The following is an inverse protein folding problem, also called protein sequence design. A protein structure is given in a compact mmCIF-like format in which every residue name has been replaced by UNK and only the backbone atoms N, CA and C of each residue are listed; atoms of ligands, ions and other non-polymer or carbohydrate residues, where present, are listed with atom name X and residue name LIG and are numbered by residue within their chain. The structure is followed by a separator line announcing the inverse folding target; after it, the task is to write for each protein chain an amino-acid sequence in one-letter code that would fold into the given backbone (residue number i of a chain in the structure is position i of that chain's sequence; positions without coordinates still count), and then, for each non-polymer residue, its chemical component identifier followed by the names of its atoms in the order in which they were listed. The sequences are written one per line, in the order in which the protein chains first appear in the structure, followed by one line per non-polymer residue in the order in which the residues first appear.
data_IF_277609144744
#
_entry.id   IF_277609144744
#
_cell.length_a   1.000
_cell.length_b   1.000
_cell.length_c   1.000
_cell.angle_alpha   90.00
_cell.angle_beta   90.00
_cell.angle_gamma   90.00
#
_symmetry.space_group_name_H-M   'P 1'
#
loop_
_entity.id
_entity.type
_entity.pdbx_description
1 polymer ?
#
# COMPACT_ATOMS: atom_id res chain seq x y z
N UNK A 1 11.17 2.63 19.72
CA UNK A 1 11.11 3.66 18.67
C UNK A 1 10.93 2.63 17.26
N UNK A 2 9.84 3.11 16.06
CA UNK A 2 9.50 3.00 15.06
C UNK A 2 10.88 3.10 14.12
N UNK A 3 11.53 2.53 13.50
CA UNK A 3 12.70 2.54 12.67
C UNK A 3 12.23 2.46 11.48
N UNK A 4 11.07 2.03 10.54
CA UNK A 4 10.68 2.09 9.25
C UNK A 4 8.83 2.42 9.36
N UNK A 5 8.57 3.66 9.31
CA UNK A 5 7.11 3.84 9.19
C UNK A 5 6.13 3.60 8.33
N UNK A 6 6.53 2.97 7.12
CA UNK A 6 6.23 2.63 6.27
C UNK A 6 5.92 0.79 6.35
N UNK A 7 7.22 -0.20 6.55
CA UNK A 7 6.79 -1.04 7.28
C UNK A 7 5.90 -1.81 8.58
N UNK A 8 5.85 -0.51 9.24
CA UNK A 8 4.21 -0.39 10.71
C UNK A 8 3.40 -0.20 9.88
N UNK A 9 3.03 0.81 8.64
CA UNK A 9 1.83 0.83 8.41
C UNK A 9 1.25 -0.38 7.33
N UNK A 10 2.33 -1.01 6.39
CA UNK A 10 1.88 -2.24 5.86
C UNK A 10 1.43 -3.62 6.47
N UNK A 11 2.35 -3.25 7.97
CA UNK A 11 1.67 -4.68 8.97
C UNK A 11 0.67 -4.76 9.56
N UNK A 12 0.53 -2.94 9.90
CA UNK A 12 -0.73 -2.77 10.28
C UNK A 12 -1.98 -3.27 9.62
N UNK A 13 -1.78 -2.44 8.12
CA UNK A 13 -3.08 -2.98 7.47
C UNK A 13 -3.14 -4.61 7.04
N UNK A 14 -1.94 -5.77 6.96
CA UNK A 14 -1.91 -7.02 7.14
C UNK A 14 -2.33 -7.60 7.85
N UNK A 15 -2.47 -7.16 9.06
CA UNK A 15 -3.12 -7.75 10.18
C UNK A 15 -4.59 -7.12 10.33
N UNK A 16 -4.50 -6.44 10.32
CA UNK A 16 -6.24 -5.81 10.20
C UNK A 16 -6.99 -6.57 9.14
N UNK A 17 -6.10 -6.54 7.90
CA UNK A 17 -6.95 -7.52 6.72
C UNK A 17 -7.40 -9.36 6.88
N UNK A 18 -6.25 -9.88 7.58
CA UNK A 18 -6.32 -11.33 8.01
C UNK A 18 -7.57 -11.53 9.33
N UNK A 19 -7.82 -10.30 10.12
CA UNK A 19 -8.73 -10.63 11.01
C UNK A 19 -10.18 -10.10 10.61
N UNK A 20 -9.91 -9.54 9.24
CA UNK A 20 -11.28 -8.88 8.42
C UNK A 20 -11.67 -7.86 9.37
N UNK A 21 -11.11 -7.00 10.14
CA UNK A 21 -11.15 -5.56 10.47
C UNK A 21 -12.06 -4.39 9.57
N UNK A 22 -12.98 -3.55 9.61
CA UNK A 22 -13.40 -2.86 8.55
C UNK A 22 -12.85 -1.22 8.62
N UNK A 23 -11.64 -1.28 9.77
CA UNK A 23 -10.83 -0.08 9.62
C UNK A 23 -9.49 -0.42 10.41
N UNK A 24 -8.63 0.42 10.04
CA UNK A 24 -7.18 0.25 10.73
C UNK A 24 -6.44 1.89 11.57
N UNK A 25 -6.08 1.64 12.09
CA UNK A 25 -4.81 3.56 12.68
C UNK A 25 -3.99 3.14 12.79
N UNK A 26 -3.61 4.33 11.76
CA UNK A 26 -2.51 3.76 11.51
C UNK A 26 -1.69 5.30 11.99
N UNK A 27 -0.30 5.45 12.53
CA UNK A 27 -0.03 7.12 12.67
C UNK A 27 0.26 7.50 11.16
N UNK A 28 -0.03 9.19 11.22
CA UNK A 28 -0.07 9.70 10.27
C UNK A 28 1.75 10.17 10.26
N UNK A 29 2.03 10.61 8.80
CA UNK A 29 3.45 10.95 7.64
C UNK A 29 2.79 11.17 6.48
N UNK A 30 3.09 12.41 6.26
CA UNK A 30 2.74 12.64 4.98
C UNK A 30 2.95 11.24 4.05
N UNK A 31 4.36 10.50 4.17
CA UNK A 31 4.57 9.43 3.31
C UNK A 31 2.97 8.18 3.58
N UNK A 32 2.89 7.97 4.69
CA UNK A 32 1.63 7.35 4.84
C UNK A 32 0.19 7.35 4.48
N UNK A 33 0.14 8.88 4.34
CA UNK A 33 -1.21 9.35 3.71
C UNK A 33 -1.11 9.41 2.15
N UNK A 34 0.39 9.42 1.46
CA UNK A 34 0.40 9.59 0.28
C UNK A 34 0.28 8.49 -0.73
N UNK A 35 0.56 6.99 0.26
CA UNK A 35 0.61 5.65 0.14
C UNK A 35 -0.63 5.28 0.34
N UNK A 36 -1.22 5.53 1.40
CA UNK A 36 -2.95 5.56 1.57
C UNK A 36 -3.35 6.12 0.55
N UNK A 37 -3.75 7.38 -0.32
CA UNK A 37 -4.05 7.58 -1.76
C UNK A 37 -3.87 6.68 -2.69
N UNK A 38 -2.85 6.45 -2.85
CA UNK A 38 -2.46 5.60 -3.84
C UNK A 38 -3.56 4.13 -3.91
N UNK A 39 -3.73 3.55 -2.76
CA UNK A 39 -4.35 2.12 -2.18
C UNK A 39 -5.84 2.43 -2.36
N UNK A 40 -6.12 3.74 -2.40
CA UNK A 40 -7.27 4.06 -2.44
C UNK A 40 -7.83 4.12 -4.20
N UNK A 41 -6.91 5.00 -4.52
CA UNK A 41 -7.01 5.02 -6.40
C UNK A 41 -7.57 3.95 -6.87
N UNK A 42 -6.13 2.92 -6.14
CA UNK A 42 -6.40 1.88 -6.88
C UNK A 42 -7.43 0.63 -6.53
N UNK A 43 -8.13 0.88 -5.64
CA UNK A 43 -9.57 -0.05 -5.17
C UNK A 43 -8.84 -0.65 -4.14
N UNK A 44 -7.65 -0.52 -3.81
CA UNK A 44 -7.19 -1.84 -2.44
C UNK A 44 -7.87 -1.46 -1.07
N UNK A 45 -8.39 -0.11 -1.13
CA UNK A 45 -9.34 0.14 0.42
C UNK A 45 -10.38 1.06 -0.16
N UNK A 46 -11.52 1.14 0.62
CA UNK A 46 -12.29 1.52 0.30
C UNK A 46 -12.02 3.10 0.48
N UNK A 47 -11.57 3.61 1.37
CA UNK A 47 -11.33 4.99 1.61
C UNK A 47 -10.42 5.54 2.85
N UNK A 48 -9.60 6.73 3.00
CA UNK A 48 -9.07 6.55 4.32
C UNK A 48 -9.55 8.21 4.46
N UNK A 49 -9.25 8.59 6.20
CA UNK A 49 -9.48 10.17 6.12
C UNK A 49 -8.52 10.07 7.42
N UNK A 50 -8.45 11.24 7.69
CA UNK A 50 -6.99 11.77 9.00
C UNK A 50 -8.08 12.11 9.86
N UNK A 51 -7.67 11.69 11.15
CA UNK A 51 -8.65 11.92 12.39
C UNK A 51 -7.55 12.94 12.62
N UNK A 52 -8.15 14.16 13.05
CA UNK A 52 -7.56 15.49 13.89
C UNK A 52 -6.89 15.29 15.44
N UNK A 53 -7.72 14.70 15.90
CA UNK A 53 -7.79 14.65 17.52
C UNK A 53 -6.34 13.68 17.74
N UNK A 54 -6.21 12.80 17.12
CA UNK A 54 -5.47 11.65 17.54
C UNK A 54 -4.24 11.89 16.50
N UNK A 55 -3.73 12.75 15.27
CA UNK A 55 -2.85 13.07 14.37
C UNK A 55 -2.92 10.88 13.38
N UNK A 56 -3.94 10.57 13.74
CA UNK A 56 -3.92 9.29 13.09
C UNK A 56 -4.73 9.05 11.70
N UNK A 57 -4.21 8.14 10.69
CA UNK A 57 -4.83 7.77 9.71
C UNK A 57 -5.76 6.50 9.88
N UNK A 58 -7.08 7.41 9.59
CA UNK A 58 -8.06 5.89 9.63
C UNK A 58 -8.18 5.15 7.98
N UNK A 59 -7.52 3.87 8.04
CA UNK A 59 -8.14 3.27 6.45
C UNK A 59 -9.33 2.36 6.67
N UNK A 60 -10.15 2.63 6.30
CA UNK A 60 -11.61 1.73 5.72
C UNK A 60 -11.24 0.51 4.90
N UNK A 61 -11.33 -0.71 5.36
CA UNK A 61 -10.82 -1.88 3.72
C UNK A 61 -12.47 -1.87 3.13
N UNK A 62 -11.97 -2.46 2.37
CA UNK A 62 -13.12 -3.11 1.45
C UNK A 62 -13.08 -4.81 1.09
N UNK A 63 -13.50 -5.58 1.80
CA UNK A 63 -14.38 -6.65 1.34
C UNK A 63 -14.97 -7.82 0.17
N UNK A 64 -14.55 -8.13 -0.46
CA UNK A 64 -15.70 -9.15 -1.32
C UNK A 64 -16.22 -9.95 -0.29
N UNK A 65 -17.09 -10.57 -0.29
CA UNK A 65 -18.28 -11.70 -0.44
C UNK A 65 -17.80 -12.61 -1.52
N UNK A 66 -17.01 -13.66 -0.93
CA UNK A 66 -16.92 -15.10 -1.65
C UNK A 66 -18.30 -16.68 -0.86
N UNK A 67 -19.09 -16.43 -2.05
CA UNK A 67 -19.92 -17.85 -1.34
C UNK A 67 -19.05 -18.84 -1.81
N UNK A 68 -18.45 -19.41 -0.64
CA UNK A 68 -17.58 -21.17 -1.19
C UNK A 68 -19.08 -21.93 -0.70
N UNK A 69 -18.86 -22.84 -1.35
CA UNK A 69 -20.37 -24.17 -0.99
C UNK A 69 -20.35 -24.01 0.41
N UNK A 70 -19.61 -24.44 1.78
CA UNK A 70 -19.90 -24.36 2.84
C UNK A 70 -19.79 -22.98 3.56
N UNK A 71 -19.36 -21.66 3.04
CA UNK A 71 -19.50 -20.42 4.09
C UNK A 71 -19.79 -19.38 3.43
N UNK A 72 -20.00 -18.23 3.92
CA UNK A 72 -19.67 -16.74 3.12
C UNK A 72 -18.70 -16.36 3.99
N UNK A 73 -17.70 -16.48 3.27
CA UNK A 73 -16.40 -15.55 3.31
C UNK A 73 -15.97 -14.25 2.72
N UNK A 74 -15.43 -13.32 3.56
CA UNK A 74 -14.85 -12.07 3.46
C UNK A 74 -13.22 -12.56 2.91
N UNK A 75 -13.10 -12.17 1.21
CA UNK A 75 -11.70 -12.13 0.84
C UNK A 75 -11.32 -10.35 1.20
N UNK A 76 -10.43 -10.15 1.33
CA UNK A 76 -9.79 -8.70 1.26
C UNK A 76 -9.13 -8.18 -0.30
N UNK A 77 -9.52 -6.87 -0.50
CA UNK A 77 -9.05 -6.90 -1.85
C UNK A 77 -7.66 -7.17 -2.27
N UNK A 78 -6.56 -7.14 -0.82
CA UNK A 78 -5.32 -6.73 -0.76
C UNK A 78 -4.86 -8.28 -0.54
N UNK A 79 -4.38 -9.34 -0.90
CA UNK A 79 -3.73 -10.30 -1.00
C UNK A 79 -2.14 -10.67 -0.49
N UNK A 80 -1.32 -9.49 -0.42
CA UNK A 80 0.37 -9.53 -0.11
C UNK A 80 0.50 -7.91 -0.02
N UNK A 81 1.19 -7.73 1.10
CA UNK A 81 1.98 -6.36 1.30
C UNK A 81 3.55 -6.61 1.72
N UNK A 82 4.12 -6.19 0.70
CA UNK A 82 5.67 -6.08 0.85
C UNK A 82 6.61 -5.00 1.06
N UNK A 83 6.92 -4.24 1.82
CA UNK A 83 8.45 -3.49 2.07
C UNK A 83 9.33 -4.04 1.11
N UNK A 84 9.70 -3.26 0.05
CA UNK A 84 10.73 -3.75 -0.57
C UNK A 84 12.29 -2.97 0.04
N UNK A 85 12.23 -1.84 -0.33
CA UNK A 85 13.52 -0.58 0.28
C UNK A 85 13.36 -0.90 1.84
N UNK A 86 14.46 -0.79 2.37
CA UNK A 86 14.36 -0.52 3.47
C UNK A 86 15.17 -0.01 4.10
N UNK A 87 15.17 0.69 5.26
CA UNK A 87 16.52 1.81 6.02
C UNK A 87 17.72 0.71 5.86
N UNK A 88 17.92 -0.48 6.37
CA UNK A 88 19.24 -1.14 6.39
C UNK A 88 19.75 -1.51 4.39
N UNK A 89 18.91 -1.45 3.54
CA UNK A 89 18.77 -1.72 1.99
C UNK A 89 17.92 -0.91 0.98
N UNK A 90 18.70 -0.04 0.91
CA UNK A 90 17.77 1.25 -0.53
C UNK A 90 17.68 0.32 -1.52
N UNK A 91 16.65 0.18 -2.01
CA UNK A 91 16.96 0.08 -3.16
C UNK A 91 15.94 0.41 -4.20
N UNK A 92 16.42 1.60 -5.44
CA UNK A 92 16.73 2.17 -6.28
C UNK A 92 15.88 1.50 -7.83
N UNK A 93 15.75 1.87 -8.68
CA UNK A 93 15.28 1.82 -9.84
C UNK A 93 15.69 2.73 -10.61
N UNK A 94 15.77 2.89 -12.26
CA UNK A 94 15.49 3.24 -13.62
C UNK A 94 14.27 3.40 -13.76
N UNK A 95 13.74 4.01 -15.03
CA UNK A 95 12.55 4.03 -15.41
C UNK A 95 12.20 2.89 -16.16
N UNK A 96 13.35 2.43 -16.67
CA UNK A 96 13.26 1.34 -18.04
C UNK A 96 13.38 0.22 -17.30
N UNK A 97 13.89 -0.28 -15.29
CA UNK A 97 14.12 -0.73 -15.18
C UNK A 97 13.21 -1.51 -13.85
N UNK A 98 11.80 -0.54 -14.37
CA UNK A 98 10.52 -0.61 -13.08
C UNK A 98 9.73 -2.12 -13.08
N UNK A 99 10.18 -3.15 -12.29
CA UNK A 99 9.77 -4.62 -12.25
C UNK A 99 8.07 -4.52 -12.46
N UNK A 100 7.71 -5.46 -12.81
CA UNK A 100 5.93 -5.39 -12.70
C UNK A 100 6.03 -6.76 -11.81
N UNK A 101 4.58 -6.39 -10.63
CA UNK A 101 4.05 -7.49 -9.90
C UNK A 101 2.90 -7.96 -10.55
N UNK A 102 3.25 -9.26 -10.37
CA UNK A 102 2.75 -10.74 -11.03
C UNK A 102 2.04 -10.36 -12.36
N UNK A 103 2.80 -9.86 -13.04
CA UNK A 103 2.67 -9.59 -15.17
C UNK A 103 1.77 -8.33 -14.76
N UNK A 104 1.73 -7.76 -14.04
CA UNK A 104 0.41 -6.26 -14.29
C UNK A 104 -0.88 -5.91 -13.13
N UNK A 105 -0.86 -7.04 -12.17
CA UNK A 105 -2.18 -7.30 -11.58
C UNK A 105 -1.74 -6.50 -10.32
N UNK A 106 -0.21 -6.60 -9.77
CA UNK A 106 -0.07 -5.90 -8.75
C UNK A 106 0.52 -4.46 -8.91
N UNK A 107 0.79 -3.58 -8.02
CA UNK A 107 1.28 -2.72 -7.99
C UNK A 107 2.25 -2.51 -7.51
N UNK A 108 3.42 -1.32 -7.43
CA UNK A 108 4.90 -1.35 -7.00
C UNK A 108 4.66 0.27 -6.54
N UNK A 109 5.02 0.66 -5.26
CA UNK A 109 4.67 2.45 -5.38
C UNK A 109 6.22 2.76 -4.96
N UNK A 110 6.41 3.34 -5.99
CA UNK A 110 7.64 4.42 -5.91
C UNK A 110 7.91 5.74 -5.53
N UNK A 111 9.14 6.23 -4.63
CA UNK A 111 9.11 7.23 -4.14
C UNK A 111 9.92 8.02 -5.59
N UNK A 112 9.85 9.14 -6.09
CA UNK A 112 10.88 9.53 -7.46
C UNK A 112 10.77 11.32 -7.09
N UNK A 113 11.61 11.97 -8.11
CA UNK A 113 11.37 13.30 -7.49
C UNK A 113 10.47 14.25 -8.08
N UNK A 114 9.47 13.59 -8.55
CA UNK A 114 8.37 14.33 -8.67
C UNK A 114 7.31 13.96 -7.94
N UNK A 115 7.52 13.22 -6.82
CA UNK A 115 6.65 12.60 -5.93
C UNK A 115 6.58 10.83 -5.66
N UNK A 116 5.42 10.17 -4.80
CA UNK A 116 4.93 9.47 -4.62
C UNK A 116 3.79 8.63 -6.12
N UNK A 117 4.44 8.01 -6.45
CA UNK A 117 3.89 7.44 -7.92
C UNK A 117 3.69 5.46 -7.95
N UNK A 118 2.85 5.27 -8.59
CA UNK A 118 2.46 4.09 -9.41
C UNK A 118 3.88 3.54 -9.69
N UNK A 119 3.79 2.29 -10.46
CA UNK A 119 5.17 1.76 -11.31
C UNK A 119 4.77 2.38 -12.45
N UNK A 120 3.13 1.69 -13.04
CA UNK A 120 2.48 2.18 -14.22
C UNK A 120 2.50 3.95 -14.58
N UNK A 121 2.48 4.50 -13.43
CA UNK A 121 2.54 5.98 -13.43
C UNK A 121 4.32 7.07 -13.81
N UNK A 122 5.00 5.96 -12.90
CA UNK A 122 6.45 6.11 -13.37
C UNK A 122 7.04 5.69 -14.01
N UNK A 123 6.67 4.59 -15.00
CA UNK A 123 7.08 3.84 -16.49
C UNK A 123 6.59 5.11 -17.47
N UNK A 124 5.48 5.75 -16.82
CA UNK A 124 4.49 6.95 -17.96
C UNK A 124 5.65 7.89 -18.28
N UNK A 125 5.59 8.31 -16.93
CA UNK A 125 6.69 9.52 -17.12
C UNK A 125 8.00 9.56 -17.04
N UNK A 126 8.49 8.49 -17.46
CA UNK A 126 10.37 8.11 -17.70
C UNK A 126 10.72 8.63 -16.74
N UNK A 127 9.87 7.99 -15.31
CA UNK A 127 11.02 8.60 -13.89
C UNK A 127 11.10 7.69 -13.04
N UNK A 128 12.53 7.07 -12.92
CA UNK A 128 13.06 6.09 -11.23
C UNK A 128 12.82 6.64 -10.05
N UNK A 129 13.39 6.18 -9.39
CA UNK A 129 13.38 6.02 -8.13
C UNK A 129 13.28 5.14 -7.05
N UNK A 130 13.15 5.44 -5.58
CA UNK A 130 12.96 4.57 -4.47
C UNK A 130 12.19 3.49 -4.32
N UNK A 131 12.42 2.24 -4.51
CA UNK A 131 11.38 0.92 -4.76
C UNK A 131 10.57 0.80 -2.97
N UNK A 132 9.56 1.27 -2.89
CA UNK A 132 9.18 1.61 -1.40
C UNK A 132 8.26 0.59 -1.05
N UNK A 133 7.27 -0.30 -2.04
CA UNK A 133 6.51 -1.45 -1.47
C UNK A 133 5.65 -1.80 -2.97
N UNK A 134 5.53 -2.99 -2.64
CA UNK A 134 4.51 -4.29 -3.60
C UNK A 134 3.56 -4.19 -2.89
N UNK A 135 2.40 -4.29 -3.98
CA UNK A 135 0.50 -4.46 -3.02
C UNK A 135 0.08 -5.48 -4.21
N UNK A 136 -0.47 -6.10 -4.01
CA UNK A 136 -1.47 -7.22 -4.61
C UNK A 136 -2.08 -8.03 -4.39
#
# INVERSE_FOLDING_TARGET
MVNDTISDMLTRIRNASMVKKSTVLIPFTKMNQKIAQILEKEGFIQSFFLEEDSKMLVLKFKYRSKKTSNAKTKESCITNLKRISKPGLRIYTNSQDIPRVLGGAGILILSTSVGILTDREARALGVGGEILCSIW
#
